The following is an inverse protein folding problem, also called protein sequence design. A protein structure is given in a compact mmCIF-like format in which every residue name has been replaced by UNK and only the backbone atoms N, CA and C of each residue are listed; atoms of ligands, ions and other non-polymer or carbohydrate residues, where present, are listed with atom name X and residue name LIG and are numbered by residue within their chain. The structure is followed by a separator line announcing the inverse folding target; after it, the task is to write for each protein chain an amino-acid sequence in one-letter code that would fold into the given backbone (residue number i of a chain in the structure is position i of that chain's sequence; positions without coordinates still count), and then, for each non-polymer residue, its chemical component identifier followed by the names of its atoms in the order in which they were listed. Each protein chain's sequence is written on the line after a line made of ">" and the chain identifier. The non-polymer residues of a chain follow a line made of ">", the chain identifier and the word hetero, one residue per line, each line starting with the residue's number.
data_IF_019012836183
#
_entry.id   IF_019012836183
#
_cell.length_a   1.000
_cell.length_b   1.000
_cell.length_c   1.000
_cell.angle_alpha   90.00
_cell.angle_beta   90.00
_cell.angle_gamma   90.00
#
_symmetry.space_group_name_H-M   'P 1'
#
loop_
_entity.id
_entity.type
_entity.pdbx_description
1 polymer ?
#
# COMPACT_ATOMS: atom_id res chain seq x y z
N UNK A 1 -3.09 7.43 32.57
CA UNK A 1 -2.20 6.79 31.68
C UNK A 1 -0.76 6.41 32.23
N UNK A 2 -0.03 5.31 32.37
CA UNK A 2 0.78 5.68 33.10
C UNK A 2 1.89 5.49 31.49
N UNK A 3 2.83 6.37 31.87
CA UNK A 3 4.06 6.76 31.28
C UNK A 3 4.09 5.49 29.95
N UNK A 4 4.66 4.61 30.35
CA UNK A 4 5.07 3.76 29.11
C UNK A 4 3.94 2.90 27.98
N UNK A 5 2.53 3.23 27.95
CA UNK A 5 1.69 3.51 27.28
C UNK A 5 1.90 4.98 25.92
N UNK A 6 2.01 5.69 26.56
CA UNK A 6 2.37 7.06 25.99
C UNK A 6 3.49 7.11 25.15
N UNK A 7 4.99 6.22 25.40
CA UNK A 7 5.67 6.01 24.58
C UNK A 7 5.36 4.94 23.62
N UNK A 8 4.30 4.17 23.97
CA UNK A 8 4.44 3.01 22.95
C UNK A 8 3.55 3.56 21.54
N UNK A 9 2.93 4.63 22.05
CA UNK A 9 1.75 4.99 21.03
C UNK A 9 2.56 6.19 20.31
N UNK A 10 3.50 6.70 20.80
CA UNK A 10 4.54 8.04 20.18
C UNK A 10 5.82 7.00 18.68
N UNK A 11 6.23 5.80 19.87
CA UNK A 11 6.96 5.20 18.62
C UNK A 11 6.20 4.18 17.62
N UNK A 12 4.38 3.97 17.89
CA UNK A 12 4.09 3.54 16.73
C UNK A 12 3.43 4.91 15.52
N UNK A 13 3.31 5.68 16.35
CA UNK A 13 3.21 6.79 15.01
C UNK A 13 4.48 7.27 14.46
N UNK A 14 5.55 7.23 15.00
CA UNK A 14 6.57 7.45 13.99
C UNK A 14 7.13 6.24 13.36
N UNK A 15 6.53 4.92 13.78
CA UNK A 15 6.66 3.67 12.64
C UNK A 15 5.80 4.44 11.96
N UNK A 16 4.38 4.83 11.73
CA UNK A 16 3.65 5.04 10.20
C UNK A 16 3.59 6.31 9.84
N UNK A 17 4.54 7.38 10.92
CA UNK A 17 5.37 8.34 9.75
C UNK A 17 6.45 7.92 8.49
N UNK A 18 7.27 6.89 9.26
CA UNK A 18 8.00 6.33 8.56
C UNK A 18 8.19 5.42 7.09
N UNK A 19 6.82 5.03 7.66
CA UNK A 19 6.25 3.63 6.57
C UNK A 19 5.63 4.79 5.13
N UNK A 20 4.96 5.72 5.88
CA UNK A 20 4.31 6.46 4.78
C UNK A 20 5.86 7.02 3.90
N UNK A 21 6.75 7.93 4.52
CA UNK A 21 7.75 7.89 3.51
C UNK A 21 9.01 7.16 2.86
N UNK A 22 8.85 6.02 3.46
CA UNK A 22 9.80 4.92 3.02
C UNK A 22 9.82 4.33 1.91
N UNK A 23 9.52 5.71 0.97
CA UNK A 23 9.42 5.39 -0.91
C UNK A 23 11.18 5.44 -1.06
N UNK A 24 12.25 5.46 -0.70
CA UNK A 24 14.09 5.49 -0.70
C UNK A 24 14.15 4.01 -0.35
N UNK A 25 13.59 3.17 0.08
CA UNK A 25 14.11 2.28 0.42
C UNK A 25 13.37 0.82 -0.90
N UNK A 26 12.67 1.50 -1.62
CA UNK A 26 12.63 0.76 -2.64
C UNK A 26 13.53 0.54 -3.70
N UNK A 27 13.93 -0.40 -4.53
CA UNK A 27 14.50 -0.77 -5.73
C UNK A 27 13.49 0.13 -6.84
N UNK A 28 12.35 -0.70 -6.79
CA UNK A 28 11.40 -0.29 -8.06
C UNK A 28 11.18 1.02 -7.87
N UNK A 29 10.66 1.46 -8.92
CA UNK A 29 10.18 3.72 -8.81
C UNK A 29 8.73 3.49 -7.90
N UNK A 30 8.53 4.36 -7.16
CA UNK A 30 7.73 4.71 -6.39
C UNK A 30 7.36 6.06 -6.82
N UNK A 31 5.83 6.03 -6.98
CA UNK A 31 5.11 7.62 -7.26
C UNK A 31 4.24 8.13 -6.85
N UNK A 32 3.76 9.24 -6.47
CA UNK A 32 2.56 9.71 -5.49
C UNK A 32 1.60 10.02 -6.53
N UNK A 33 0.55 10.04 -6.72
CA UNK A 33 -0.54 10.30 -7.68
C UNK A 33 -0.97 11.66 -7.20
N UNK A 34 -0.72 12.82 -7.95
CA UNK A 34 -0.80 14.28 -7.91
C UNK A 34 -1.95 14.87 -8.17
N UNK A 35 -2.37 14.37 -9.60
CA UNK A 35 -3.19 14.71 -10.08
C UNK A 35 -4.53 14.03 -10.77
N UNK A 36 -5.35 13.65 -10.52
CA UNK A 36 -6.47 12.64 -11.32
C UNK A 36 -7.58 13.48 -12.32
N UNK A 37 -7.37 12.96 -13.59
CA UNK A 37 -8.68 13.35 -14.79
C UNK A 37 -9.66 12.22 -14.85
N UNK A 38 -11.18 11.85 -15.38
CA UNK A 38 -11.83 10.67 -15.16
C UNK A 38 -12.48 10.91 -16.67
N UNK A 39 -12.69 9.94 -17.84
CA UNK A 39 -13.82 10.23 -18.50
C UNK A 39 -14.69 8.74 -18.67
N UNK A 40 -15.95 8.96 -19.12
CA UNK A 40 -16.44 7.70 -19.01
C UNK A 40 -16.11 7.02 -20.44
N UNK A 41 -15.89 6.07 -21.00
CA UNK A 41 -15.62 5.34 -22.10
C UNK A 41 -17.20 5.01 -23.13
N UNK A 42 -17.33 4.05 -22.28
CA UNK A 42 -18.38 2.92 -22.92
C UNK A 42 -19.39 2.53 -21.41
N UNK A 43 -20.55 1.86 -22.04
CA UNK A 43 -21.05 1.22 -21.20
C UNK A 43 -21.58 0.16 -21.73
N UNK A 44 -21.17 -0.74 -21.61
CA UNK A 44 -22.02 -2.45 -22.20
C UNK A 44 -22.41 -3.28 -21.34
N UNK A 45 -23.33 -4.19 -21.69
CA UNK A 45 -23.96 -5.06 -20.67
C UNK A 45 -23.06 -6.19 -19.92
N UNK A 46 -23.67 -6.60 -18.51
CA UNK A 46 -22.85 -7.16 -17.93
C UNK A 46 -23.17 -8.45 -17.67
N UNK A 47 -22.19 -9.73 -18.11
CA UNK A 47 -22.63 -10.99 -18.21
C UNK A 47 -23.35 -11.16 -16.76
N UNK A 48 -23.27 -10.62 -15.57
CA UNK A 48 -24.07 -10.89 -14.11
C UNK A 48 -25.23 -9.91 -13.88
N UNK A 49 -25.71 -9.19 -15.51
CA UNK A 49 -27.02 -8.28 -15.72
C UNK A 49 -26.54 -6.91 -15.28
N UNK A 50 -27.08 -5.95 -15.36
CA UNK A 50 -26.88 -4.38 -15.32
C UNK A 50 -25.92 -4.32 -16.74
N UNK A 51 -25.58 -3.28 -16.36
CA UNK A 51 -24.80 -2.23 -17.12
C UNK A 51 -23.09 -2.00 -16.43
N UNK A 52 -22.24 -1.91 -17.30
CA UNK A 52 -20.60 -1.81 -16.59
C UNK A 52 -20.20 -0.73 -16.95
N UNK A 53 -19.65 0.37 -16.89
CA UNK A 53 -19.58 1.01 -16.87
C UNK A 53 -17.39 1.15 -17.46
N UNK A 54 -16.82 1.92 -18.12
CA UNK A 54 -15.83 1.55 -18.19
C UNK A 54 -15.55 3.84 -18.23
N UNK A 55 -14.00 3.53 -17.52
CA UNK A 55 -13.88 4.70 -17.36
C UNK A 55 -12.13 5.02 -17.86
N UNK A 56 -12.09 5.98 -17.98
CA UNK A 56 -10.16 6.29 -18.48
C UNK A 56 -10.38 7.31 -17.13
N UNK A 57 -8.87 7.28 -16.58
CA UNK A 57 -8.22 7.85 -15.84
C UNK A 57 -6.79 8.73 -16.66
N UNK A 58 -6.68 9.76 -16.79
CA UNK A 58 -5.34 10.40 -16.95
C UNK A 58 -5.05 10.99 -15.59
N UNK A 59 -3.59 9.98 -15.04
CA UNK A 59 -2.70 10.42 -13.83
C UNK A 59 -1.89 11.13 -14.08
N UNK A 60 -1.14 11.47 -13.08
CA UNK A 60 -0.15 12.76 -13.18
C UNK A 60 0.60 12.13 -11.91
N UNK A 61 1.56 10.93 -11.70
CA UNK A 61 2.44 10.98 -10.80
C UNK A 61 3.64 11.36 -10.85
N UNK A 62 4.03 11.94 -9.32
CA UNK A 62 5.19 12.07 -9.06
C UNK A 62 6.41 11.29 -8.54
N UNK A 63 7.26 11.46 -9.28
CA UNK A 63 8.22 10.26 -8.92
C UNK A 63 8.96 10.37 -7.39
N UNK A 64 8.71 9.44 -6.27
CA UNK A 64 9.42 9.61 -4.79
C UNK A 64 10.78 9.38 -5.27
N UNK A 65 11.65 8.24 -5.82
CA UNK A 65 12.69 7.80 -5.63
C UNK A 65 13.52 7.48 -6.75
N UNK A 66 14.64 6.82 -6.84
CA UNK A 66 15.37 6.31 -7.85
C UNK A 66 15.78 7.92 -8.69
N UNK A 67 16.82 7.65 -9.61
CA UNK A 67 17.39 8.84 -10.58
C UNK A 67 16.29 9.66 -11.37
N UNK A 68 15.44 9.40 -11.38
CA UNK A 68 13.93 10.38 -11.64
C UNK A 68 13.12 10.59 -10.69
N UNK A 69 13.68 11.01 -9.52
CA UNK A 69 12.71 11.47 -8.50
C UNK A 69 12.72 13.25 -8.87
N UNK A 70 11.74 13.22 -8.76
CA UNK A 70 10.85 14.50 -8.87
C UNK A 70 10.01 14.86 -9.92
N UNK A 71 10.28 14.13 -10.68
CA UNK A 71 9.61 14.00 -12.25
C UNK A 71 8.28 13.37 -12.74
N UNK A 72 7.69 14.51 -13.40
CA UNK A 72 5.60 14.19 -13.33
C UNK A 72 5.89 12.76 -14.65
N UNK A 73 5.14 11.39 -14.50
CA UNK A 73 4.93 11.18 -15.83
C UNK A 73 2.95 11.25 -15.69
N UNK A 74 2.60 11.08 -16.68
CA UNK A 74 1.35 10.90 -17.19
C UNK A 74 1.19 9.58 -17.61
N UNK A 75 0.42 8.70 -17.10
CA UNK A 75 -0.08 7.24 -17.08
C UNK A 75 -1.69 7.18 -17.51
N UNK A 76 -1.59 6.36 -18.25
CA UNK A 76 -3.51 5.81 -18.51
C UNK A 76 -4.03 4.97 -17.68
N UNK A 77 -4.54 5.03 -17.07
CA UNK A 77 -5.46 3.88 -16.63
C UNK A 77 -7.12 3.41 -16.75
N UNK A 78 -7.50 2.40 -17.06
CA UNK A 78 -8.46 2.47 -17.24
C UNK A 78 -9.36 1.33 -16.27
N UNK A 79 -10.31 1.90 -15.81
CA UNK A 79 -11.11 0.51 -14.81
C UNK A 79 -12.44 0.64 -15.45
N UNK A 80 -13.39 -0.60 -14.87
CA UNK A 80 -14.99 -0.79 -14.89
C UNK A 80 -15.23 -0.40 -13.49
N UNK A 81 -16.79 -0.33 -13.71
CA UNK A 81 -17.97 -0.27 -12.43
C UNK A 81 -17.69 -1.36 -11.22
N UNK A 82 -17.37 -2.17 -12.09
CA UNK A 82 -17.10 -3.80 -11.15
C UNK A 82 -15.85 -4.28 -10.31
N UNK A 83 -14.55 -3.30 -11.30
CA UNK A 83 -13.13 -3.69 -10.07
C UNK A 83 -12.75 -4.53 -10.12
N UNK A 84 -13.35 -6.02 -10.71
CA UNK A 84 -12.99 -7.25 -9.97
C UNK A 84 -11.38 -7.62 -10.96
N UNK A 85 -10.91 -6.74 -11.95
CA UNK A 85 -9.75 -7.41 -12.74
C UNK A 85 -8.63 -5.19 -12.17
N UNK A 86 -9.24 -4.65 -12.26
CA UNK A 86 -8.87 -3.03 -12.54
C UNK A 86 -8.86 -2.58 -11.47
N UNK A 87 -7.96 -1.83 -11.25
CA UNK A 87 -7.87 -0.51 -9.79
C UNK A 87 -8.51 1.08 -10.20
N UNK A 88 -9.22 1.54 -9.47
CA UNK A 88 -9.10 3.08 -9.51
C UNK A 88 -8.43 3.15 -8.63
N UNK A 89 -7.56 4.84 -8.88
CA UNK A 89 -6.64 5.29 -8.25
C UNK A 89 -7.29 6.58 -7.69
N UNK A 90 -7.00 7.30 -6.82
CA UNK A 90 -7.25 8.56 -6.51
C UNK A 90 -5.85 9.55 -6.05
N UNK A 91 -6.18 10.74 -6.28
CA UNK A 91 -4.76 11.66 -5.83
C UNK A 91 -4.39 11.16 -4.29
N UNK A 92 -2.95 11.47 -4.18
CA UNK A 92 -2.68 10.91 -2.77
C UNK A 92 -2.09 9.59 -2.97
N UNK A 93 -2.79 8.72 -3.76
CA UNK A 93 -2.25 7.39 -3.63
C UNK A 93 -0.96 7.28 -4.30
N UNK A 94 -0.05 6.10 -3.53
CA UNK A 94 1.22 5.51 -4.47
C UNK A 94 1.53 4.39 -4.42
N UNK A 95 1.90 4.58 -5.90
CA UNK A 95 2.27 3.31 -6.89
C UNK A 95 3.45 3.26 -7.19
N UNK A 96 3.46 1.76 -7.12
CA UNK A 96 4.92 0.93 -7.77
C UNK A 96 4.72 1.11 -9.60
N UNK A 97 5.59 1.51 -9.85
CA UNK A 97 5.83 1.66 -11.28
C UNK A 97 6.36 0.34 -11.93
N UNK A 98 6.40 -0.07 -13.18
CA UNK A 98 7.03 -0.86 -13.92
C UNK A 98 8.06 -0.07 -14.25
N UNK A 99 9.47 -1.05 -14.57
CA UNK A 99 10.44 -0.55 -14.57
C UNK A 99 11.09 -1.05 -15.99
N UNK A 100 11.65 -0.68 -16.83
CA UNK A 100 12.88 -1.50 -17.78
C UNK A 100 13.98 -0.35 -17.85
N UNK A 101 14.83 -1.22 -17.85
CA UNK A 101 16.05 -1.05 -17.84
C UNK A 101 16.40 -0.01 -17.06
N UNK A 102 16.32 0.01 -15.95
CA UNK A 102 15.90 0.91 -14.64
C UNK A 102 15.60 2.54 -14.35
N UNK A 103 14.60 2.21 -15.85
CA UNK A 103 13.73 3.64 -16.06
C UNK A 103 12.89 3.70 -15.88
N UNK A 104 11.53 4.31 -14.85
CA UNK A 104 10.19 4.06 -14.91
C UNK A 104 10.03 4.46 -15.91
N UNK A 105 8.60 3.24 -16.26
CA UNK A 105 7.85 3.20 -17.33
C UNK A 105 6.59 3.97 -16.86
N UNK A 106 5.68 4.70 -17.33
CA UNK A 106 4.34 5.11 -17.38
C UNK A 106 3.66 3.92 -17.38
N UNK A 107 3.33 2.91 -16.74
CA UNK A 107 2.57 1.95 -15.82
C UNK A 107 2.38 1.58 -14.88
N UNK A 108 1.46 1.13 -14.19
CA UNK A 108 1.33 1.14 -12.63
C UNK A 108 1.46 -0.69 -12.31
N UNK A 109 2.89 -0.71 -11.70
CA UNK A 109 2.92 -2.26 -11.42
C UNK A 109 1.40 -3.00 -10.40
N UNK A 110 1.62 -2.09 -9.58
CA UNK A 110 0.68 -2.05 -8.03
C UNK A 110 0.37 -0.94 -7.43
N UNK A 111 -0.43 -0.67 -6.67
CA UNK A 111 -0.16 -0.11 -5.09
C UNK A 111 0.52 0.02 -4.58
N UNK A 112 0.94 0.84 -3.71
CA UNK A 112 1.78 0.62 -2.16
C UNK A 112 0.77 0.35 -1.21
N UNK A 113 0.57 -0.63 -0.83
CA UNK A 113 -0.35 -0.07 0.58
C UNK A 113 0.26 -0.61 2.05
N UNK A 114 1.21 -0.42 2.03
CA UNK A 114 2.02 -1.15 3.23
C UNK A 114 1.49 -0.29 4.93
N UNK A 115 1.31 1.35 4.10
CA UNK A 115 0.77 2.44 5.29
C UNK A 115 -0.73 1.61 5.87
N UNK A 116 -1.23 1.36 4.81
CA UNK A 116 -2.72 0.48 5.34
C UNK A 116 -2.29 -0.48 6.11
N UNK A 117 -1.48 -1.71 5.81
CA UNK A 117 -1.44 -2.81 6.27
C UNK A 117 -0.07 -2.35 8.04
N UNK A 118 0.63 -1.53 7.92
CA UNK A 118 1.19 -1.02 9.46
C UNK A 118 0.14 -0.59 10.01
N UNK A 119 -1.06 0.55 9.82
CA UNK A 119 -2.10 0.62 10.55
C UNK A 119 -3.42 -0.31 10.76
N UNK A 120 -3.31 -1.46 10.21
CA UNK A 120 -3.92 -2.27 10.29
C UNK A 120 -3.85 -3.25 11.35
N UNK A 121 -2.09 -3.75 11.06
CA UNK A 121 -1.86 -4.74 11.96
C UNK A 121 -1.30 -3.89 13.54
N UNK A 122 -0.82 -2.62 13.01
CA UNK A 122 -0.76 -2.03 14.85
C UNK A 122 -2.41 -2.11 15.68
N UNK A 123 -3.39 -1.73 14.72
CA UNK A 123 -5.15 -1.86 15.33
C UNK A 123 -5.02 -3.12 16.05
N UNK A 124 -4.79 -3.99 15.17
CA UNK A 124 -5.04 -4.89 16.13
C UNK A 124 -3.99 -5.70 17.30
N UNK A 125 -2.79 -5.34 17.14
CA UNK A 125 -2.20 -5.34 18.42
C UNK A 125 -2.66 -4.28 19.61
N UNK A 126 -3.14 -3.34 19.40
CA UNK A 126 -3.39 -2.36 19.75
C UNK A 126 -5.23 -2.90 20.64
N UNK A 127 -5.63 -3.25 20.09
CA UNK A 127 -7.38 -4.02 20.44
C UNK A 127 -7.06 -5.72 21.59
N UNK A 128 -5.97 -6.17 21.09
CA UNK A 128 -5.32 -7.09 21.85
C UNK A 128 -4.83 -6.74 22.65
N UNK A 129 -4.07 -5.84 23.30
CA UNK A 129 -3.14 -5.40 24.61
C UNK A 129 -4.06 -4.68 25.18
N UNK A 130 -5.29 -4.16 24.58
CA UNK A 130 -6.60 -3.45 25.09
C UNK A 130 -7.48 -4.33 25.93
N UNK A 131 -7.67 -5.26 25.12
CA UNK A 131 -8.99 -6.33 26.01
C UNK A 131 -7.88 -7.22 26.46
N UNK A 132 -6.89 -7.72 26.44
CA UNK A 132 -5.92 -8.58 27.50
C UNK A 132 -4.81 -8.18 28.23
N UNK A 133 -4.50 -6.78 27.80
CA UNK A 133 -3.49 -6.50 28.93
C UNK A 133 -2.49 -6.66 28.73
N UNK A 134 -1.27 -7.44 29.79
CA UNK A 134 -0.01 -7.89 29.62
C UNK A 134 0.09 -9.29 28.79
N UNK A 135 -1.27 -10.10 28.92
CA UNK A 135 -1.34 -11.26 27.87
C UNK A 135 -1.53 -11.28 26.36
N UNK A 136 -1.57 -10.27 26.24
CA UNK A 136 -2.32 -9.66 24.81
C UNK A 136 -0.63 -8.83 24.44
N UNK A 137 0.12 -8.63 25.27
CA UNK A 137 1.32 -8.86 24.99
C UNK A 137 2.43 -9.34 24.57
N UNK A 138 2.38 -10.69 25.81
CA UNK A 138 3.09 -11.35 25.75
C UNK A 138 2.71 -12.52 24.48
N UNK A 139 1.18 -12.51 24.71
CA UNK A 139 0.71 -13.35 22.74
C UNK A 139 1.42 -12.63 21.63
N UNK A 140 1.58 -11.65 21.56
CA UNK A 140 2.12 -11.01 20.44
C UNK A 140 3.67 -10.97 19.95
N UNK A 141 4.22 -11.08 20.99
CA UNK A 141 5.79 -11.74 21.16
C UNK A 141 5.52 -12.90 21.19
N UNK A 142 4.52 -13.87 21.08
CA UNK A 142 4.77 -15.32 20.87
C UNK A 142 4.56 -15.49 19.20
N UNK A 143 3.68 -14.93 18.59
CA UNK A 143 3.47 -14.69 17.35
C UNK A 143 4.39 -14.36 16.22
N UNK A 144 4.93 -13.21 17.18
CA UNK A 144 6.52 -12.61 16.31
C UNK A 144 7.43 -13.94 16.29
N UNK A 145 7.89 -14.26 17.58
CA UNK A 145 9.34 -15.39 17.38
C UNK A 145 8.60 -16.89 16.53
N UNK A 146 7.29 -17.48 16.96
CA UNK A 146 6.69 -18.39 15.72
C UNK A 146 6.58 -18.12 14.65
N UNK A 147 6.59 -17.00 14.09
CA UNK A 147 6.12 -16.69 12.82
C UNK A 147 7.92 -16.79 12.53
N UNK A 148 8.70 -16.28 13.27
CA UNK A 148 10.17 -16.24 12.95
C UNK A 148 10.68 -17.52 12.88
N UNK A 149 10.21 -18.16 13.92
CA UNK A 149 11.11 -19.83 13.52
C UNK A 149 10.07 -20.24 12.43
N UNK A 150 8.96 -20.30 11.89
CA UNK A 150 8.33 -20.99 10.95
C UNK A 150 9.50 -20.06 9.51
N UNK A 151 9.38 -18.96 9.36
CA UNK A 151 10.15 -18.75 7.82
C UNK A 151 11.85 -19.43 8.17
N UNK A 152 12.56 -19.18 9.13
CA UNK A 152 13.63 -19.69 9.33
C UNK A 152 13.77 -21.08 8.75
N UNK A 153 12.40 -22.26 9.62
CA UNK A 153 12.75 -23.56 8.97
C UNK A 153 12.14 -23.41 7.85
N UNK A 154 11.32 -22.86 7.04
CA UNK A 154 11.04 -23.02 5.76
C UNK A 154 12.63 -23.00 4.55
N UNK A 155 13.19 -21.59 5.32
CA UNK A 155 14.40 -21.39 4.29
C UNK A 155 15.21 -22.30 4.63
N UNK A 156 15.81 -23.42 5.67
CA UNK A 156 16.45 -24.00 5.50
C UNK A 156 15.56 -25.72 4.98
N UNK A 157 14.72 -25.51 5.00
CA UNK A 157 14.48 -26.79 4.30
C UNK A 157 14.10 -27.01 2.48
N UNK A 158 14.16 -25.71 2.45
CA UNK A 158 13.81 -25.42 0.64
C UNK A 158 15.41 -25.46 0.30
#
# INVERSE_FOLDING_TARGET
>A
MPKKYIYSIIFYLLFLVFVANDAWIYKTPVAKITHVTEKKISEMPSVRGGKEIYYLQNLKAKILNGSQKGKILTIRNEYTTSRIIDQKYHKGNHVLLESSNGKPVAAIKTQKRDFYLAMLFGGIIALLILFTGKQGLRTCISLIVNGAIYILGFFLFL
#
